data_IF_663292291529
#
_entry.id   IF_663292291529
#
_cell.length_a   1.000
_cell.length_b   1.000
_cell.length_c   1.000
_cell.angle_alpha   90.00
_cell.angle_beta   90.00
_cell.angle_gamma   90.00
#
_symmetry.space_group_name_H-M   'P 1'
#
loop_
_entity.id
_entity.type
_entity.pdbx_description
1 polymer ?
#
# COMPACT_ATOMS: atom_id res chain seq x y z
N UNK A 1 4.95 -5.78 -4.84
CA UNK A 1 4.47 -5.33 -3.68
C UNK A 1 2.57 -4.95 -3.76
N UNK A 2 2.07 -5.12 -3.44
CA UNK A 2 1.10 -4.46 -3.46
C UNK A 2 -0.20 -3.96 -2.54
N UNK A 3 -0.96 -3.25 -3.05
CA UNK A 3 -2.26 -2.39 -1.69
C UNK A 3 -2.86 -3.38 -1.40
N UNK A 4 -3.04 -3.33 -0.38
CA UNK A 4 -4.21 -4.28 0.74
C UNK A 4 -5.59 -3.41 1.20
N UNK A 5 -6.58 -3.57 1.17
CA UNK A 5 -7.26 -2.66 2.16
C UNK A 5 -8.05 -3.90 3.13
N UNK A 6 -8.53 -3.12 4.61
CA UNK A 6 -8.30 -4.38 5.73
C UNK A 6 -9.74 -3.45 5.88
N UNK A 7 -10.70 -4.05 6.52
CA UNK A 7 -11.78 -3.72 7.51
C UNK A 7 -11.44 -4.71 8.83
N UNK A 8 -11.74 -3.08 10.17
CA UNK A 8 -11.14 -3.89 11.11
C UNK A 8 -12.17 -2.70 12.31
N UNK A 9 -13.14 -3.41 13.34
CA UNK A 9 -13.96 -2.45 14.20
C UNK A 9 -14.45 -1.72 13.14
N UNK A 10 -15.28 -1.33 11.82
CA UNK A 10 -15.87 -0.24 11.24
C UNK A 10 -15.06 0.52 10.15
N UNK A 11 -13.07 0.38 10.88
CA UNK A 11 -12.05 1.41 9.99
C UNK A 11 -11.95 0.58 8.80
N UNK A 12 -11.46 1.49 7.46
CA UNK A 12 -10.39 0.51 6.59
C UNK A 12 -9.29 1.35 6.74
N UNK A 13 -8.03 0.15 6.87
CA UNK A 13 -6.72 0.62 7.12
C UNK A 13 -6.27 -0.06 5.35
N UNK A 14 -5.32 0.54 5.31
CA UNK A 14 -4.49 0.04 4.02
C UNK A 14 -3.41 -0.32 4.35
N UNK A 15 -3.00 -1.47 3.84
CA UNK A 15 -1.38 -2.01 4.23
C UNK A 15 -0.83 -2.08 2.07
N UNK A 16 0.87 -2.14 2.83
CA UNK A 16 1.86 -2.71 2.01
C UNK A 16 2.29 -4.18 2.02
N UNK A 17 1.68 -4.87 0.99
CA UNK A 17 2.38 -6.55 1.29
C UNK A 17 3.21 -7.09 0.34
N UNK A 18 4.06 -7.91 0.32
CA UNK A 18 5.40 -8.29 -0.34
C UNK A 18 4.65 -10.21 -0.44
N UNK A 19 4.85 -10.69 -1.81
CA UNK A 19 4.74 -11.82 -1.61
C UNK A 19 6.37 -12.37 -1.16
N UNK A 20 5.67 -13.26 -0.47
CA UNK A 20 6.77 -14.23 0.44
C UNK A 20 6.77 -15.68 0.43
N UNK A 21 7.07 -16.49 0.02
CA UNK A 21 6.77 -18.03 0.06
C UNK A 21 7.65 -18.26 1.16
N UNK A 22 6.49 -19.07 1.84
CA UNK A 22 6.90 -19.61 3.27
C UNK A 22 6.53 -20.81 3.41
N UNK A 23 7.34 -21.88 3.59
CA UNK A 23 7.17 -23.43 3.74
C UNK A 23 6.00 -24.22 4.21
N UNK A 24 5.34 -23.09 6.01
CA UNK A 24 4.83 -23.38 6.74
C UNK A 24 3.51 -22.45 6.91
N UNK A 25 3.56 -20.84 6.56
CA UNK A 25 2.60 -20.40 6.49
C UNK A 25 1.19 -20.30 5.36
N UNK A 26 0.12 -20.52 5.62
CA UNK A 26 -1.24 -20.51 5.01
C UNK A 26 -1.05 -19.17 4.23
N UNK A 27 -0.52 -17.91 4.44
CA UNK A 27 -0.30 -17.18 3.68
C UNK A 27 1.14 -16.79 2.74
N UNK A 28 1.20 -16.46 1.15
CA UNK A 28 2.44 -16.45 0.76
C UNK A 28 2.37 -14.89 0.28
N UNK A 29 2.29 -14.31 1.83
CA UNK A 29 2.56 -12.57 1.82
C UNK A 29 2.43 -12.13 3.26
N UNK A 30 3.45 -11.17 3.27
CA UNK A 30 4.07 -10.74 4.60
C UNK A 30 3.37 -8.97 4.36
N UNK A 31 3.04 -8.23 5.52
CA UNK A 31 3.07 -6.80 5.49
C UNK A 31 4.23 -6.13 5.59
N UNK A 32 4.38 -5.39 4.91
CA UNK A 32 5.83 -5.14 4.72
C UNK A 32 5.73 -3.30 5.00
N UNK A 33 4.70 -2.47 5.11
CA UNK A 33 4.50 -1.50 5.28
C UNK A 33 3.28 -1.05 6.08
N UNK A 34 2.75 -0.34 6.96
CA UNK A 34 1.21 -0.27 6.92
C UNK A 34 0.72 1.93 7.39
N UNK A 35 0.02 2.06 6.08
CA UNK A 35 -0.55 3.45 5.97
C UNK A 35 -1.45 3.79 7.09
N UNK A 36 -1.83 2.96 7.92
CA UNK A 36 -3.58 3.58 8.72
C UNK A 36 -4.33 3.66 8.06
N UNK A 37 -5.12 4.05 8.13
CA UNK A 37 -6.43 4.43 7.59
C UNK A 37 -6.55 5.12 6.26
N UNK A 38 -7.33 4.57 5.62
CA UNK A 38 -7.12 4.94 4.19
C UNK A 38 -7.31 6.40 3.67
N UNK A 39 -8.46 7.23 4.68
CA UNK A 39 -8.22 8.72 4.49
C UNK A 39 -7.27 9.27 4.54
N UNK A 40 -6.35 8.93 5.75
CA UNK A 40 -5.44 9.17 6.09
C UNK A 40 -4.34 9.35 4.93
N UNK A 41 -4.34 7.77 4.48
CA UNK A 41 -3.05 7.05 3.78
C UNK A 41 -3.07 7.87 2.78
N UNK A 42 -4.05 8.43 2.06
CA UNK A 42 -4.23 9.08 0.71
C UNK A 42 -3.61 10.40 0.68
N UNK A 43 -4.19 11.21 1.79
CA UNK A 43 -3.74 12.48 1.97
C UNK A 43 -2.09 12.37 2.05
N UNK A 44 -1.92 11.61 3.49
CA UNK A 44 -0.49 11.51 3.48
C UNK A 44 0.54 11.10 2.00
N UNK A 45 0.36 10.16 0.96
CA UNK A 45 0.74 9.57 0.26
C UNK A 45 0.80 11.23 -1.02
N UNK A 46 -0.43 11.94 -0.78
CA UNK A 46 0.33 13.30 -2.04
C UNK A 46 0.92 14.32 -1.15
N UNK A 47 1.09 14.44 0.25
CA UNK A 47 1.93 15.29 0.89
C UNK A 47 3.58 14.41 0.18
N UNK A 48 3.71 13.21 0.28
CA UNK A 48 4.68 12.37 -0.66
C UNK A 48 5.48 12.72 -1.60
N UNK A 49 4.27 12.91 -2.42
CA UNK A 49 4.32 13.11 -3.93
C UNK A 49 4.60 14.43 -3.56
N UNK A 50 4.52 15.09 -3.11
CA UNK A 50 5.00 17.32 -3.60
C UNK A 50 6.58 17.51 -2.93
N UNK A 51 6.75 16.42 -1.49
CA UNK A 51 7.78 16.53 -0.88
C UNK A 51 8.37 15.37 -0.38
N UNK A 52 9.22 14.61 -1.47
CA UNK A 52 10.03 13.09 -1.51
C UNK A 52 10.54 12.79 -0.27
N UNK A 53 11.04 13.81 0.27
CA UNK A 53 11.73 13.74 1.27
C UNK A 53 11.18 13.60 2.78
N UNK A 54 9.93 13.77 2.43
CA UNK A 54 8.91 13.02 3.54
C UNK A 54 8.47 11.61 3.31
N UNK A 55 8.86 11.11 2.61
CA UNK A 55 8.72 9.48 1.88
C UNK A 55 9.56 8.62 2.98
N UNK A 56 8.38 7.57 3.88
CA UNK A 56 8.90 6.75 4.62
C UNK A 56 10.17 6.08 4.42
N UNK A 57 11.08 6.34 5.43
CA UNK A 57 12.21 5.64 5.09
C UNK A 57 12.40 4.40 5.11
N UNK A 58 11.57 3.86 5.98
CA UNK A 58 11.69 1.99 5.87
C UNK A 58 10.67 1.73 4.13
N UNK A 59 10.01 2.47 3.73
CA UNK A 59 9.61 2.20 2.13
C UNK A 59 11.04 2.78 1.38
N UNK A 60 11.99 3.51 1.34
CA UNK A 60 13.16 4.02 1.12
C UNK A 60 13.75 2.50 0.72
N UNK A 61 14.01 2.46 2.39
CA UNK A 61 15.28 1.09 2.46
C UNK A 61 14.50 -0.26 1.62
N UNK A 62 13.34 -0.48 1.32
CA UNK A 62 12.67 -1.58 0.53
C UNK A 62 12.81 -1.48 -1.19
N UNK A 63 13.30 -0.06 -1.02
CA UNK A 63 13.75 0.27 -2.66
C UNK A 63 12.30 1.13 -3.50
N UNK A 64 11.86 1.33 -2.63
CA UNK A 64 10.52 1.97 -3.36
C UNK A 64 10.65 3.35 -3.96
N UNK A 65 10.33 3.61 -5.05
CA UNK A 65 10.44 5.07 -5.67
C UNK A 65 8.93 5.85 -5.71
N UNK A 66 9.38 7.01 -6.13
CA UNK A 66 8.49 7.97 -6.37
C UNK A 66 7.41 7.24 -8.02
N UNK A 67 7.94 6.50 -8.09
CA UNK A 67 6.82 5.66 -9.46
C UNK A 67 5.97 4.86 -8.81
N UNK A 68 6.44 4.27 -7.52
CA UNK A 68 5.89 3.47 -6.92
C UNK A 68 4.60 3.96 -6.33
N UNK A 69 4.75 4.99 -5.77
CA UNK A 69 4.02 5.99 -4.65
C UNK A 69 3.00 6.55 -5.68
N UNK A 70 3.40 7.29 -6.87
CA UNK A 70 2.23 7.88 -8.03
C UNK A 70 1.34 6.24 -8.11
N UNK A 71 2.02 5.18 -8.51
CA UNK A 71 1.32 3.63 -8.45
C UNK A 71 -0.23 3.55 -7.71
N UNK A 72 0.47 3.41 -6.57
CA UNK A 72 -0.62 3.51 -5.22
C UNK A 72 -1.82 4.24 -5.37
N UNK A 73 -1.27 5.86 -5.23
CA UNK A 73 -2.42 7.02 -5.78
C UNK A 73 -3.50 6.42 -6.34
N UNK A 74 -2.58 6.47 -7.82
CA UNK A 74 -3.51 5.60 -9.09
C UNK A 74 -4.14 4.63 -8.09
N UNK A 75 -4.07 3.45 -7.89
CA UNK A 75 -4.82 2.42 -7.05
C UNK A 75 -5.89 2.84 -6.34
N UNK A 76 -5.54 4.01 -5.71
CA UNK A 76 -6.85 4.57 -4.31
C UNK A 76 -7.70 5.18 -5.38
N UNK A 77 -7.18 6.21 -6.15
CA UNK A 77 -8.24 6.75 -6.81
C UNK A 77 -9.38 6.16 -8.13
N UNK A 78 -8.21 5.15 -8.97
CA UNK A 78 -9.02 4.19 -9.67
C UNK A 78 -10.06 3.31 -9.67
N UNK A 79 -9.57 2.82 -7.90
CA UNK A 79 -10.12 1.83 -7.37
C UNK A 79 -9.61 -0.07 -8.16
N UNK A 80 -8.45 0.18 -9.00
CA UNK A 80 -7.59 -0.66 -10.22
C UNK A 80 -6.07 -0.81 -9.94
N UNK A 81 -5.85 -2.15 -9.59
CA UNK A 81 -4.24 -2.31 -10.01
C UNK A 81 -3.75 -1.98 -10.93
N UNK A 82 -2.38 -1.75 -11.05
CA UNK A 82 -1.65 -1.81 -12.58
C UNK A 82 -2.11 -2.95 -13.19
N UNK A 83 -2.06 -4.21 -12.65
CA UNK A 83 -2.31 -5.39 -12.92
C UNK A 83 -3.88 -5.31 -13.80
N UNK A 84 -4.86 -4.75 -13.48
CA UNK A 84 -5.77 -4.47 -13.91
C UNK A 84 -7.07 -5.31 -12.98
N UNK A 85 -6.49 -5.74 -11.55
CA UNK A 85 -7.38 -6.52 -10.69
C UNK A 85 -7.98 -4.92 -10.15
N UNK A 86 -9.39 -5.51 -9.57
CA UNK A 86 -10.36 -4.37 -9.02
C UNK A 86 -9.06 -4.61 -7.22
N UNK A 87 -9.16 -3.49 -6.90
CA UNK A 87 -9.03 -2.56 -5.33
C UNK A 87 -10.48 -3.19 -4.77
N UNK A 88 -10.95 -3.96 -4.65
CA UNK A 88 -11.90 -4.29 -3.25
C UNK A 88 -11.65 -4.44 -2.48
N UNK A 89 -12.88 -4.31 -1.31
CA UNK A 89 -12.41 -4.74 -0.10
C UNK A 89 -11.95 -6.34 0.18
N UNK A 90 -11.50 -7.18 0.91
CA UNK A 90 -11.48 -8.26 1.03
C UNK A 90 -11.91 -8.55 2.63
#
# INVERSE_FOLDING_TARGET
>A
MYLERVVSKGFCYLYLKEYAVRSHYASNSIIVYRFGRIEKALKNMYIWRNDFGLFPEQLQNLGCTQKDLNEWIRTLETGVHKTGRVFALK
#
